data_IF_775511602794
#
_entry.id   IF_775511602794
#
_cell.length_a   1.000
_cell.length_b   1.000
_cell.length_c   1.000
_cell.angle_alpha   90.00
_cell.angle_beta   90.00
_cell.angle_gamma   90.00
#
_symmetry.space_group_name_H-M   'P 1'
#
loop_
_entity.id
_entity.type
_entity.pdbx_description
1 polymer ?
#
# COMPACT_ATOMS: atom_id res chain seq x y z
N UNK A 1 -4.22 -4.35 36.31
CA UNK A 1 -4.80 -5.16 35.49
C UNK A 1 -5.91 -4.64 34.58
N UNK A 2 -6.49 -4.11 35.53
CA UNK A 2 -8.07 -3.48 35.01
C UNK A 2 -8.32 -2.61 33.22
N UNK A 3 -6.56 -1.58 33.23
CA UNK A 3 -6.00 -1.11 32.48
C UNK A 3 -5.52 -1.56 31.17
N UNK A 4 -5.44 -3.04 31.19
CA UNK A 4 -5.14 -3.25 29.59
C UNK A 4 -6.63 -4.44 29.15
N UNK A 5 -7.55 -4.74 30.23
CA UNK A 5 -9.26 -5.35 29.34
C UNK A 5 -9.94 -4.36 29.04
N UNK A 6 -9.46 -2.41 29.60
CA UNK A 6 -10.45 -1.41 28.89
C UNK A 6 -9.70 -1.24 27.52
N UNK A 7 -8.14 -1.17 27.28
CA UNK A 7 -7.99 -1.42 25.98
C UNK A 7 -8.09 -2.10 25.66
N UNK A 8 -8.55 -3.10 25.83
CA UNK A 8 -8.78 -4.43 24.70
C UNK A 8 -10.03 -4.47 24.27
N UNK A 9 -11.02 -3.85 25.26
CA UNK A 9 -12.73 -3.70 24.81
C UNK A 9 -12.93 -2.51 23.77
N UNK A 10 -12.51 -1.59 23.63
CA UNK A 10 -12.19 -0.32 22.82
C UNK A 10 -11.66 -0.67 21.76
N UNK A 11 -10.39 -1.44 21.64
CA UNK A 11 -9.82 -2.27 20.96
C UNK A 11 -10.15 -3.36 19.88
N UNK A 12 -11.73 -3.75 20.68
CA UNK A 12 -12.29 -4.88 19.33
C UNK A 12 -13.10 -4.54 18.73
N UNK A 13 -13.84 -3.34 18.93
CA UNK A 13 -14.70 -2.26 18.30
C UNK A 13 -13.92 -1.81 16.52
N UNK A 14 -12.64 -1.82 16.94
CA UNK A 14 -11.61 -0.89 16.15
C UNK A 14 -11.01 -1.95 15.64
N UNK A 15 -11.31 -3.47 15.94
CA UNK A 15 -9.88 -4.12 15.52
C UNK A 15 -11.42 -5.34 14.60
N UNK A 16 -12.33 -5.18 14.73
CA UNK A 16 -13.43 -5.58 13.65
C UNK A 16 -13.58 -5.08 12.46
N UNK A 17 -13.61 -3.48 12.47
CA UNK A 17 -13.34 -2.87 11.46
C UNK A 17 -12.11 -3.39 10.77
N UNK A 18 -10.55 -3.43 11.32
CA UNK A 18 -9.67 -3.67 11.17
C UNK A 18 -9.34 -4.45 10.59
N UNK A 19 -10.14 -5.81 10.69
CA UNK A 19 -9.73 -7.11 10.17
C UNK A 19 -10.60 -6.70 8.36
N UNK A 20 -11.34 -6.52 9.13
CA UNK A 20 -12.44 -6.08 7.31
C UNK A 20 -11.77 -5.54 6.35
N UNK A 21 -10.75 -4.32 6.90
CA UNK A 21 -10.20 -2.93 6.29
C UNK A 21 -8.60 -4.47 5.48
N UNK A 22 -8.15 -5.00 6.48
CA UNK A 22 -6.78 -5.83 6.51
C UNK A 22 -7.13 -6.86 5.35
N UNK A 23 -8.32 -7.52 5.49
CA UNK A 23 -9.21 -8.53 4.58
C UNK A 23 -9.26 -8.23 3.31
N UNK A 24 -9.78 -6.75 3.28
CA UNK A 24 -10.34 -6.14 1.93
C UNK A 24 -9.02 -5.73 1.40
N UNK A 25 -8.10 -4.92 1.96
CA UNK A 25 -6.91 -4.86 1.29
C UNK A 25 -6.11 -5.83 0.55
N UNK A 26 -5.69 -7.24 1.30
CA UNK A 26 -5.28 -8.13 1.35
C UNK A 26 -6.30 -9.16 -0.08
N UNK A 27 -7.16 -9.21 -0.03
CA UNK A 27 -8.23 -9.33 -1.11
C UNK A 27 -7.55 -8.84 -2.50
N UNK A 28 -7.87 -7.20 -2.11
CA UNK A 28 -7.69 -6.36 -3.28
C UNK A 28 -6.32 -6.89 -4.19
N UNK A 29 -5.39 -7.14 -3.64
CA UNK A 29 -4.16 -7.28 -3.81
C UNK A 29 -3.97 -8.43 -4.17
N UNK A 30 -4.55 -9.66 -3.68
CA UNK A 30 -4.40 -10.98 -4.01
C UNK A 30 -5.17 -10.79 -5.54
N UNK A 31 -6.02 -10.10 -5.68
CA UNK A 31 -6.81 -9.96 -6.52
C UNK A 31 -6.16 -9.62 -7.87
N UNK A 32 -5.76 -8.58 -7.71
CA UNK A 32 -5.00 -7.40 -8.84
C UNK A 32 -3.61 -8.64 -8.85
N UNK A 33 -2.99 -9.29 -8.26
CA UNK A 33 -1.70 -9.98 -8.46
C UNK A 33 -2.24 -11.25 -8.90
N UNK A 34 -3.43 -11.99 -8.61
CA UNK A 34 -3.83 -12.95 -9.25
C UNK A 34 -4.42 -12.94 -11.32
N UNK A 35 -4.95 -11.15 -11.44
CA UNK A 35 -4.93 -10.60 -12.65
C UNK A 35 -3.70 -10.57 -13.39
N UNK A 36 -2.69 -9.76 -13.04
CA UNK A 36 -1.11 -10.25 -13.27
C UNK A 36 -0.09 -11.20 -13.52
N UNK A 37 -0.96 -12.12 -13.00
CA UNK A 37 0.18 -13.23 -12.99
C UNK A 37 0.05 -14.14 -14.45
N UNK A 38 1.03 -14.24 -15.25
CA UNK A 38 1.51 -14.75 -16.56
C UNK A 38 0.73 -16.40 -16.71
N UNK A 39 0.79 -17.24 -15.59
CA UNK A 39 0.80 -18.16 -15.70
C UNK A 39 -0.50 -18.94 -15.97
N UNK A 40 -1.46 -18.36 -15.80
CA UNK A 40 -2.98 -18.27 -15.67
C UNK A 40 -3.28 -18.75 -17.47
N UNK A 41 -2.77 -19.77 -18.19
CA UNK A 41 -3.01 -19.92 -19.32
C UNK A 41 -3.96 -20.33 -20.45
N UNK A 42 -5.45 -20.69 -19.21
CA UNK A 42 -6.60 -20.91 -19.93
C UNK A 42 -7.11 -20.16 -20.67
N UNK A 43 -7.23 -18.98 -21.58
CA UNK A 43 -7.30 -17.50 -22.46
C UNK A 43 -8.71 -17.52 -21.85
N UNK A 44 -9.33 -18.15 -22.00
CA UNK A 44 -10.83 -17.69 -21.76
C UNK A 44 -11.27 -17.35 -20.66
N UNK A 45 -11.15 -18.57 -19.34
CA UNK A 45 -11.54 -17.99 -17.70
C UNK A 45 -10.30 -17.20 -17.13
N UNK A 46 -9.19 -17.60 -17.35
CA UNK A 46 -8.22 -16.30 -17.13
C UNK A 46 -8.72 -14.88 -17.88
N UNK A 47 -9.23 -14.98 -18.68
CA UNK A 47 -9.99 -13.60 -19.37
C UNK A 47 -11.33 -12.90 -18.79
N UNK A 48 -12.21 -14.31 -18.31
CA UNK A 48 -13.36 -13.20 -17.38
C UNK A 48 -12.81 -12.89 -15.91
N UNK A 49 -12.71 -13.37 -15.42
CA UNK A 49 -11.50 -12.86 -13.71
C UNK A 49 -11.09 -11.73 -14.27
N UNK A 50 -10.02 -12.36 -15.07
CA UNK A 50 -9.41 -10.61 -15.20
C UNK A 50 -10.22 -9.16 -15.80
N UNK A 51 -11.46 -9.74 -16.74
CA UNK A 51 -11.88 -8.05 -16.73
C UNK A 51 -13.12 -8.22 -15.54
N UNK A 52 -13.63 -9.51 -15.25
CA UNK A 52 -14.36 -8.95 -13.71
C UNK A 52 -13.50 -8.01 -12.94
N UNK A 53 -12.59 -8.29 -12.47
CA UNK A 53 -11.78 -7.80 -11.60
C UNK A 53 -11.18 -6.63 -12.09
N UNK A 54 -11.04 -6.38 -13.34
CA UNK A 54 -11.29 -4.74 -14.34
C UNK A 54 -11.81 -3.71 -13.59
N UNK A 55 -13.31 -4.64 -14.17
CA UNK A 55 -14.46 -3.67 -13.69
C UNK A 55 -15.03 -3.04 -12.09
N UNK A 56 -14.50 -4.18 -11.37
CA UNK A 56 -14.51 -4.37 -9.52
C UNK A 56 -13.71 -3.45 -9.05
N UNK A 57 -12.58 -3.41 -9.87
CA UNK A 57 -10.99 -2.58 -9.16
C UNK A 57 -12.03 -1.21 -8.52
N UNK A 58 -12.32 -0.53 -9.26
CA UNK A 58 -12.85 1.00 -8.71
C UNK A 58 -14.01 1.17 -7.42
N UNK A 59 -15.13 -0.26 -8.03
CA UNK A 59 -15.69 0.05 -6.56
C UNK A 59 -15.30 -0.30 -5.79
N UNK A 60 -14.39 -1.10 -5.77
CA UNK A 60 -13.48 -1.78 -4.52
C UNK A 60 -12.70 -0.58 -3.70
N UNK A 61 -11.88 0.11 -4.62
CA UNK A 61 -11.45 1.42 -4.53
C UNK A 61 -12.03 2.12 -3.96
N UNK A 62 -13.51 2.65 -4.13
CA UNK A 62 -14.58 3.56 -3.33
C UNK A 62 -14.61 2.81 -1.97
N UNK A 63 -14.76 1.85 -1.88
CA UNK A 63 -14.81 0.90 -1.12
C UNK A 63 -13.84 1.31 0.25
N UNK A 64 -12.79 1.39 -0.18
CA UNK A 64 -11.70 1.34 -0.29
C UNK A 64 -11.02 2.64 1.39
N UNK A 65 -11.61 3.82 0.45
CA UNK A 65 -11.67 4.79 0.37
C UNK A 65 -12.31 5.17 1.38
N UNK A 66 -14.41 4.91 1.47
CA UNK A 66 -14.47 5.45 2.42
C UNK A 66 -14.17 4.43 3.79
N UNK A 67 -13.47 3.23 4.09
CA UNK A 67 -13.16 3.01 4.57
C UNK A 67 -11.47 3.82 5.63
N UNK A 68 -10.91 3.81 4.78
CA UNK A 68 -9.90 4.69 5.28
C UNK A 68 -10.05 5.78 5.70
N UNK A 69 -11.30 7.02 5.26
CA UNK A 69 -11.61 8.16 5.37
C UNK A 69 -12.31 7.85 7.19
N UNK A 70 -12.77 6.50 7.47
CA UNK A 70 -13.49 6.13 8.70
C UNK A 70 -12.12 5.72 9.45
N UNK A 71 -11.20 5.49 9.22
CA UNK A 71 -9.73 4.45 9.97
C UNK A 71 -8.82 5.92 10.15
N UNK A 72 -9.06 7.48 9.33
CA UNK A 72 -8.59 8.18 9.71
C UNK A 72 -9.25 8.95 10.61
N UNK A 73 -10.38 8.92 10.40
CA UNK A 73 -11.20 10.20 12.29
C UNK A 73 -10.90 9.42 13.00
N UNK A 74 -10.37 8.12 13.41
CA UNK A 74 -9.85 7.26 14.78
C UNK A 74 -8.07 7.41 15.10
N UNK A 75 -7.59 8.33 14.39
CA UNK A 75 -6.87 9.07 14.40
C UNK A 75 -6.00 10.21 15.18
N UNK A 76 -5.79 10.14 16.38
CA UNK A 76 -5.71 11.51 17.13
C UNK A 76 -4.38 12.48 16.85
N UNK A 77 -3.19 11.95 16.28
CA UNK A 77 -2.24 12.61 16.66
C UNK A 77 -2.35 13.52 15.44
N UNK A 78 -1.78 15.08 15.57
CA UNK A 78 -2.00 16.48 14.76
C UNK A 78 -1.48 15.91 13.75
N UNK A 79 -1.70 16.64 12.62
CA UNK A 79 -1.04 16.64 11.23
C UNK A 79 -0.10 17.78 11.31
N UNK A 80 1.39 17.18 10.82
CA UNK A 80 2.63 18.08 10.91
C UNK A 80 2.53 18.66 9.12
N UNK A 81 2.55 19.87 9.50
CA UNK A 81 2.09 20.46 7.42
C UNK A 81 3.54 19.93 6.68
N UNK A 82 4.85 20.14 7.62
CA UNK A 82 5.96 19.79 6.38
C UNK A 82 6.01 18.07 6.19
N UNK A 83 5.60 16.97 6.87
CA UNK A 83 5.70 15.50 6.10
C UNK A 83 4.55 15.64 5.46
N UNK A 84 3.18 15.88 6.04
CA UNK A 84 2.12 16.33 5.28
C UNK A 84 1.61 16.27 3.95
N UNK A 85 2.53 17.46 2.72
CA UNK A 85 3.10 18.15 2.06
C UNK A 85 4.16 17.09 1.39
N UNK A 86 4.91 16.89 2.20
CA UNK A 86 6.32 15.88 1.53
C UNK A 86 5.79 14.75 1.07
N UNK A 87 4.84 14.04 1.61
CA UNK A 87 4.26 12.93 1.42
C UNK A 87 3.29 12.80 0.23
N UNK A 88 2.33 13.85 0.23
CA UNK A 88 1.41 14.06 -0.89
C UNK A 88 1.88 14.71 -2.35
N UNK A 89 2.85 15.69 -1.73
CA UNK A 89 3.86 15.71 -3.47
C UNK A 89 4.39 14.59 -3.82
N UNK A 90 5.11 13.25 -2.94
CA UNK A 90 5.37 12.15 -4.10
C UNK A 90 4.32 11.84 -4.11
N UNK A 91 3.10 11.45 -3.89
CA UNK A 91 1.99 10.68 -4.39
C UNK A 91 1.83 11.02 -5.86
N UNK A 92 0.98 12.48 -5.35
CA UNK A 92 0.56 13.42 -6.67
C UNK A 92 1.41 13.46 -7.28
N UNK A 93 2.63 14.14 -7.39
CA UNK A 93 3.55 14.38 -8.19
C UNK A 93 3.72 13.13 -9.23
N UNK A 94 4.21 12.23 -8.76
CA UNK A 94 4.64 10.67 -9.43
C UNK A 94 3.46 10.55 -9.84
N UNK A 95 2.27 9.91 -9.89
CA UNK A 95 1.14 9.96 -10.56
C UNK A 95 0.97 11.34 -11.50
N UNK A 96 1.34 12.50 -11.45
CA UNK A 96 1.21 13.41 -12.43
C UNK A 96 2.06 13.60 -13.43
N UNK A 97 3.54 12.86 -12.76
CA UNK A 97 4.03 12.95 -13.82
C UNK A 97 4.16 11.50 -14.59
N UNK A 98 3.90 10.40 -14.21
CA UNK A 98 3.78 9.05 -14.92
C UNK A 98 2.44 9.98 -16.10
N UNK A 99 1.27 10.22 -15.64
CA UNK A 99 0.22 10.48 -16.60
C UNK A 99 0.20 11.38 -17.63
N UNK A 100 1.81 12.28 -17.31
CA UNK A 100 1.96 13.44 -18.30
C UNK A 100 2.43 12.78 -19.38
N UNK A 101 3.76 11.97 -18.81
CA UNK A 101 4.66 11.04 -19.95
C UNK A 101 3.84 10.10 -20.64
N UNK A 102 2.64 9.48 -20.06
CA UNK A 102 2.35 8.72 -21.14
C UNK A 102 0.80 9.26 -21.97
N UNK A 103 0.69 10.61 -21.81
CA UNK A 103 -0.02 11.22 -22.57
C UNK A 103 0.77 11.61 -23.44
N UNK A 104 1.77 12.13 -23.32
CA UNK A 104 3.09 12.75 -24.05
C UNK A 104 3.40 12.12 -25.19
N UNK A 105 3.57 10.09 -24.81
CA UNK A 105 4.53 9.92 -25.42
C UNK A 105 3.35 8.94 -26.30
N UNK A 106 2.47 8.62 -25.70
CA UNK A 106 0.95 8.07 -26.38
C UNK A 106 1.48 6.31 -27.03
N UNK A 107 2.16 5.50 -26.23
CA UNK A 107 2.29 4.51 -26.71
C UNK A 107 1.53 4.06 -28.24
N UNK A 108 1.69 3.08 -29.49
CA UNK A 108 0.74 2.68 -29.29
C UNK A 108 0.16 1.29 -28.60
N UNK A 109 -1.36 1.13 -28.62
CA UNK A 109 -1.57 0.13 -27.72
C UNK A 109 -1.28 -1.03 -27.52
N UNK A 110 -0.54 -1.17 -28.11
CA UNK A 110 0.19 -3.14 -28.84
C UNK A 110 1.39 -2.71 -27.62
N UNK A 111 1.83 -1.64 -27.32
CA UNK A 111 2.87 -1.90 -26.46
C UNK A 111 2.02 -1.52 -24.88
N UNK A 112 1.27 -1.57 -24.54
CA UNK A 112 0.94 -1.62 -23.14
C UNK A 112 1.05 -2.62 -22.17
N UNK A 113 1.50 -2.31 -21.19
CA UNK A 113 2.09 -3.06 -20.47
C UNK A 113 0.86 -3.49 -19.42
N UNK A 114 0.54 -2.63 -18.83
CA UNK A 114 -0.81 -2.98 -18.28
C UNK A 114 -1.72 -3.51 -18.58
N UNK A 115 -1.88 -5.05 -17.91
CA UNK A 115 -2.95 -5.47 -18.25
C UNK A 115 -4.42 -5.64 -18.26
N UNK A 116 -4.41 -4.91 -17.31
CA UNK A 116 -5.80 -4.04 -16.97
C UNK A 116 -6.34 -3.32 -18.22
N UNK A 117 -5.50 -2.59 -18.63
CA UNK A 117 -5.82 -1.70 -19.30
C UNK A 117 -6.02 -2.42 -21.33
N UNK A 118 -4.43 -3.51 -21.13
CA UNK A 118 -4.67 -4.13 -22.10
C UNK A 118 -6.11 -5.41 -22.45
N UNK A 119 -6.48 -5.46 -21.34
CA UNK A 119 -7.66 -6.82 -21.27
C UNK A 119 -9.24 -5.89 -21.65
N UNK A 120 -9.24 -4.81 -21.33
CA UNK A 120 -10.23 -3.82 -21.87
C UNK A 120 -10.21 -3.93 -23.56
N UNK A 121 -9.20 -3.18 -24.26
CA UNK A 121 -8.52 -3.18 -25.60
C UNK A 121 -9.04 -4.56 -26.20
N UNK A 122 -8.34 -5.65 -26.09
CA UNK A 122 -8.44 -7.24 -26.39
C UNK A 122 -9.78 -7.31 -26.33
N UNK A 123 -11.15 -7.64 -25.64
CA UNK A 123 -12.37 -7.08 -25.32
C UNK A 123 -13.28 -6.28 -26.21
N UNK A 124 -12.57 -4.99 -27.16
CA UNK A 124 -13.16 -4.63 -27.85
C UNK A 124 -13.73 -3.38 -27.40
N UNK A 125 -13.39 -3.38 -25.99
CA UNK A 125 -13.99 -1.75 -25.71
C UNK A 125 -13.22 -0.28 -26.58
N UNK A 126 -14.22 0.37 -26.82
CA UNK A 126 -13.95 2.01 -27.37
C UNK A 126 -13.19 2.42 -26.57
N UNK A 127 -11.93 3.31 -27.17
CA UNK A 127 -10.82 3.76 -26.58
C UNK A 127 -11.54 4.91 -25.57
N UNK A 128 -12.24 5.59 -25.91
CA UNK A 128 -12.65 6.55 -24.66
C UNK A 128 -13.24 6.07 -23.35
N UNK A 129 -13.67 4.75 -23.72
CA UNK A 129 -14.01 3.73 -22.08
C UNK A 129 -12.65 3.31 -21.70
N UNK A 130 -11.89 3.00 -22.53
CA UNK A 130 -10.24 2.44 -21.51
C UNK A 130 -9.85 3.59 -20.83
N UNK A 131 -9.79 5.16 -21.44
CA UNK A 131 -9.42 6.37 -20.99
C UNK A 131 -9.97 6.63 -19.84
N UNK A 132 -11.35 6.57 -19.68
CA UNK A 132 -12.03 6.71 -19.04
C UNK A 132 -11.68 6.35 -17.13
N UNK A 133 -11.96 4.82 -17.62
CA UNK A 133 -11.84 3.81 -16.87
C UNK A 133 -10.75 4.24 -16.29
N UNK A 134 -9.46 3.95 -16.88
CA UNK A 134 -8.17 4.42 -16.55
C UNK A 134 -7.53 5.52 -15.20
N UNK A 135 -8.22 6.57 -16.05
CA UNK A 135 -7.92 7.97 -15.47
C UNK A 135 -8.99 7.63 -14.29
N UNK A 136 -10.04 7.57 -13.96
CA UNK A 136 -11.02 7.00 -12.27
C UNK A 136 -10.13 5.97 -11.69
N UNK A 137 -9.56 5.27 -12.05
CA UNK A 137 -8.77 4.22 -11.37
C UNK A 137 -7.76 4.51 -10.78
N UNK A 138 -6.69 5.65 -11.45
CA UNK A 138 -5.77 6.14 -11.10
C UNK A 138 -6.20 7.22 -10.35
N UNK A 139 -7.12 8.01 -10.38
CA UNK A 139 -7.95 8.94 -9.33
C UNK A 139 -8.13 8.19 -7.95
N UNK A 140 -8.86 6.83 -7.92
CA UNK A 140 -9.13 6.35 -6.81
C UNK A 140 -7.76 5.95 -6.24
N UNK A 141 -6.55 5.52 -6.91
CA UNK A 141 -5.44 4.80 -6.47
C UNK A 141 -4.60 5.70 -5.52
N UNK A 142 -4.04 6.88 -6.49
CA UNK A 142 -3.85 8.33 -5.63
C UNK A 142 -4.81 9.09 -4.36
N UNK A 143 -5.92 8.87 -4.45
CA UNK A 143 -7.06 8.94 -2.72
C UNK A 143 -6.91 8.07 -2.30
N UNK A 144 -6.82 7.04 -2.58
CA UNK A 144 -6.29 5.68 -1.18
C UNK A 144 -4.85 5.84 -0.70
N UNK A 145 -3.95 6.11 -1.31
CA UNK A 145 -2.65 6.63 -1.38
C UNK A 145 -2.36 7.86 -0.24
N UNK A 146 -3.06 9.10 -0.48
CA UNK A 146 -3.09 10.25 -0.03
C UNK A 146 -3.50 9.93 1.08
N UNK A 147 -4.56 9.19 1.68
CA UNK A 147 -5.60 8.48 2.47
C UNK A 147 -4.93 7.80 3.28
N UNK A 148 -4.50 6.94 2.99
CA UNK A 148 -3.32 5.94 3.88
C UNK A 148 -2.11 7.01 4.59
N UNK A 149 -1.45 8.16 3.61
CA UNK A 149 -0.72 8.74 4.43
C UNK A 149 -0.63 9.73 5.13
N UNK A 150 -2.14 10.36 4.84
CA UNK A 150 -2.68 11.24 5.97
C UNK A 150 -3.35 10.08 7.55
N UNK A 151 -3.68 8.63 7.63
CA UNK A 151 -3.38 8.02 8.31
C UNK A 151 -2.70 7.81 9.23
N UNK A 152 -1.25 7.30 8.59
CA UNK A 152 -0.05 6.71 9.07
C UNK A 152 0.35 8.48 9.83
N UNK A 153 0.21 9.39 9.33
CA UNK A 153 0.57 10.73 10.33
C UNK A 153 -0.44 10.76 11.44
N UNK A 154 -1.55 10.61 11.02
CA UNK A 154 -2.55 10.65 12.74
C UNK A 154 -2.28 9.28 13.42
N UNK A 155 -1.96 8.08 13.01
CA UNK A 155 -1.99 7.16 13.70
C UNK A 155 -0.70 6.84 14.16
N UNK A 156 0.58 7.50 13.96
CA UNK A 156 2.04 7.68 14.25
C UNK A 156 2.45 7.50 16.11
N UNK A 157 1.46 8.15 16.82
CA UNK A 157 1.47 8.52 18.10
C UNK A 157 0.98 7.13 18.92
N UNK A 158 0.25 6.63 18.01
CA UNK A 158 -0.43 5.52 19.02
C UNK A 158 0.54 4.22 18.41
N UNK A 159 0.87 4.11 17.05
CA UNK A 159 2.13 2.99 16.94
C UNK A 159 3.60 2.97 17.63
N UNK A 160 3.76 4.70 18.27
CA UNK A 160 4.81 4.91 19.22
C UNK A 160 4.89 4.59 20.47
N UNK A 161 3.37 4.95 21.00
CA UNK A 161 2.41 4.52 22.53
C UNK A 161 2.55 2.88 22.23
N UNK A 162 2.14 2.04 21.33
CA UNK A 162 2.19 0.81 21.78
C UNK A 162 4.14 0.20 21.84
N UNK A 163 4.99 1.07 20.96
CA UNK A 163 5.93 0.57 21.02
C UNK A 163 6.79 0.96 22.35
N UNK A 164 6.48 1.73 23.17
CA UNK A 164 6.53 2.36 24.14
C UNK A 164 6.42 1.15 25.30
N UNK A 165 4.80 0.58 25.45
CA UNK A 165 4.17 -0.48 26.65
C UNK A 165 4.77 -1.60 26.49
N UNK A 166 5.74 -2.13 25.25
CA UNK A 166 6.49 -3.21 25.39
C UNK A 166 7.94 -2.99 25.35
N UNK A 167 8.43 -1.87 25.88
CA UNK A 167 9.99 -1.12 26.28
C UNK A 167 11.12 -2.23 25.60
N UNK A 168 10.94 -2.38 24.41
CA UNK A 168 11.88 -3.23 23.49
C UNK A 168 13.31 -2.76 24.28
N UNK A 169 14.45 -4.14 24.19
CA UNK A 169 15.53 -4.41 25.28
C UNK A 169 16.69 -3.98 24.33
N UNK A 170 16.34 -4.33 22.45
CA UNK A 170 17.53 -4.04 21.65
C UNK A 170 16.77 -3.80 20.23
N UNK A 171 17.82 -3.89 19.53
CA UNK A 171 17.14 -3.19 17.70
C UNK A 171 16.59 -4.13 17.49
N UNK A 172 16.71 -5.75 17.23
CA UNK A 172 15.78 -6.59 16.79
C UNK A 172 14.49 -6.49 17.51
N UNK A 173 14.32 -6.47 18.36
CA UNK A 173 13.48 -6.39 19.72
C UNK A 173 12.61 -5.42 19.13
N UNK A 174 12.97 -4.32 19.06
CA UNK A 174 12.00 -2.64 17.80
C UNK A 174 11.98 -3.36 16.65
N UNK A 175 11.93 -3.82 16.31
CA UNK A 175 12.11 -4.50 14.44
C UNK A 175 10.95 -5.53 15.25
N UNK A 176 10.90 -6.39 15.76
CA UNK A 176 9.75 -7.27 16.23
C UNK A 176 8.02 -6.65 16.83
N UNK A 177 8.56 -5.60 17.94
CA UNK A 177 7.47 -4.88 18.38
C UNK A 177 7.03 -3.91 17.15
N UNK A 178 7.72 -3.29 16.82
CA UNK A 178 7.22 -2.62 15.66
C UNK A 178 6.57 -2.73 14.42
N UNK A 179 6.89 -4.33 14.10
CA UNK A 179 5.82 -4.68 12.82
C UNK A 179 4.52 -5.59 13.67
N UNK A 180 4.69 -5.56 14.98
CA UNK A 180 2.94 -5.81 15.55
C UNK A 180 3.39 -7.08 16.90
N UNK A 181 4.73 -7.81 16.69
CA UNK A 181 5.02 -8.53 17.25
C UNK A 181 5.36 -8.51 18.69
N UNK A 182 4.93 -7.72 19.17
CA UNK A 182 5.27 -7.29 20.42
C UNK A 182 5.08 -8.65 21.40
N UNK A 183 3.82 -9.64 21.83
CA UNK A 183 3.42 -10.62 22.27
C UNK A 183 4.15 -11.95 21.68
N UNK A 184 5.03 -12.04 20.46
CA UNK A 184 5.67 -12.92 20.22
C UNK A 184 6.98 -13.53 20.40
N UNK A 185 6.67 -14.91 20.53
CA UNK A 185 8.48 -15.19 20.67
C UNK A 185 8.90 -15.03 19.33
N UNK A 186 10.84 -14.68 19.39
CA UNK A 186 11.15 -14.58 17.93
C UNK A 186 11.02 -15.37 16.88
N UNK A 187 10.49 -16.79 17.38
CA UNK A 187 10.60 -18.01 16.14
C UNK A 187 9.28 -17.40 15.47
N UNK A 188 7.98 -17.45 16.43
CA UNK A 188 6.71 -16.75 16.36
C UNK A 188 6.64 -15.96 15.16
N UNK A 189 7.22 -14.58 15.40
CA UNK A 189 7.77 -13.80 14.52
C UNK A 189 7.76 -13.64 13.18
N UNK A 190 9.32 -14.37 13.21
CA UNK A 190 9.93 -14.83 11.55
C UNK A 190 9.15 -15.75 11.14
N UNK A 191 8.61 -16.70 11.55
CA UNK A 191 7.92 -18.20 11.22
C UNK A 191 6.59 -18.06 11.85
N UNK A 192 5.41 -17.81 11.58
CA UNK A 192 4.55 -18.01 12.34
C UNK A 192 4.12 -19.25 11.26
N UNK A 193 3.32 -19.91 12.21
CA UNK A 193 2.84 -21.59 11.94
C UNK A 193 1.16 -21.21 12.16
N UNK A 194 0.85 -20.50 12.96
CA UNK A 194 -0.65 -20.44 13.09
C UNK A 194 -1.25 -18.96 12.99
N UNK A 195 -2.69 -19.08 12.76
CA UNK A 195 -3.02 -17.48 12.59
C UNK A 195 -2.80 -16.55 14.23
N UNK A 196 -2.81 -17.62 14.98
CA UNK A 196 -2.84 -17.00 16.55
C UNK A 196 -1.64 -15.98 16.60
N UNK A 197 -0.61 -16.70 15.92
CA UNK A 197 0.92 -16.36 15.72
C UNK A 197 1.22 -15.03 14.77
N UNK A 198 0.28 -14.80 14.33
CA UNK A 198 0.24 -13.50 13.05
C UNK A 198 0.60 -12.39 13.96
N UNK A 199 1.78 -11.27 13.54
CA UNK A 199 1.63 -9.87 14.72
C UNK A 199 0.22 -9.07 13.96
N UNK A 200 0.46 -8.14 15.31
CA UNK A 200 -0.87 -7.58 15.16
C UNK A 200 -0.66 -7.14 14.16
N UNK A 201 -1.94 -6.78 13.24
CA UNK A 201 -2.31 -6.24 12.37
C UNK A 201 -2.39 -4.90 11.81
N UNK A 202 -2.66 -4.24 12.99
CA UNK A 202 -2.18 -2.85 13.26
C UNK A 202 -1.10 -2.21 12.34
N UNK A 203 0.43 -3.11 13.51
CA UNK A 203 1.44 -2.20 12.73
C UNK A 203 1.63 -2.64 11.22
N UNK A 204 1.69 -4.25 10.97
CA UNK A 204 1.34 -4.69 9.44
C UNK A 204 0.75 -3.99 8.30
N UNK A 205 -0.45 -3.42 8.86
CA UNK A 205 -0.95 -2.53 7.59
C UNK A 205 0.11 -0.92 7.23
N UNK A 206 0.41 -0.68 8.75
CA UNK A 206 1.10 0.57 8.35
C UNK A 206 2.43 0.62 7.72
N UNK A 207 2.98 -0.61 7.93
CA UNK A 207 4.38 -1.01 7.14
C UNK A 207 4.73 -1.46 6.14
N UNK A 208 3.19 -2.40 5.41
CA UNK A 208 2.88 -2.60 3.98
C UNK A 208 2.12 -1.22 3.83
N UNK A 209 1.40 -0.19 3.91
CA UNK A 209 0.96 0.65 3.80
C UNK A 209 2.06 1.60 3.46
N UNK A 210 3.25 1.88 4.03
CA UNK A 210 4.43 2.67 3.61
C UNK A 210 5.16 2.40 2.53
N UNK A 211 5.19 0.66 2.46
CA UNK A 211 6.24 0.05 1.90
C UNK A 211 5.48 0.33 0.18
N UNK A 212 3.89 0.32 0.05
CA UNK A 212 2.74 0.66 -1.39
C UNK A 212 3.40 1.79 -1.98
N UNK A 213 3.29 2.42 -0.68
CA UNK A 213 2.97 4.12 -1.03
C UNK A 213 4.39 4.84 -1.87
N UNK A 214 5.60 4.92 -0.78
CA UNK A 214 6.88 5.27 -1.44
C UNK A 214 7.56 3.97 -2.45
N UNK A 215 7.28 2.69 -2.74
CA UNK A 215 7.49 1.86 -3.95
C UNK A 215 6.96 2.54 -4.76
N UNK A 216 5.87 2.43 -5.06
CA UNK A 216 5.07 2.82 -6.07
C UNK A 216 5.16 4.16 -6.80
N UNK A 217 5.34 4.50 -5.78
CA UNK A 217 5.76 6.20 -6.13
C UNK A 217 7.24 6.19 -7.08
N UNK A 218 8.12 5.43 -6.17
CA UNK A 218 9.91 5.68 -6.92
C UNK A 218 9.33 5.11 -7.94
N UNK A 219 8.93 3.65 -8.15
CA UNK A 219 8.20 2.74 -9.50
C UNK A 219 7.41 4.15 -10.89
N UNK A 220 6.94 4.37 -10.28
CA UNK A 220 6.17 5.54 -11.53
C UNK A 220 7.27 5.93 -11.94
N UNK A 221 8.06 7.41 -11.33
CA UNK A 221 9.41 8.14 -11.37
C UNK A 221 9.81 7.19 -12.31
N UNK A 222 10.57 5.80 -11.95
CA UNK A 222 11.39 4.86 -12.75
C UNK A 222 10.96 4.76 -14.51
N UNK A 223 9.37 4.30 -14.32
CA UNK A 223 8.82 4.15 -15.66
C UNK A 223 8.79 5.35 -16.69
N UNK A 224 8.07 6.20 -15.63
CA UNK A 224 8.17 7.65 -16.53
C UNK A 224 9.71 8.08 -16.98
N UNK A 225 10.82 7.45 -16.93
CA UNK A 225 12.14 7.55 -17.02
C UNK A 225 12.10 6.66 -18.29
N UNK A 226 11.90 5.54 -18.40
CA UNK A 226 11.57 4.88 -19.07
C UNK A 226 10.84 5.25 -20.25
N UNK A 227 10.45 5.69 -20.24
CA UNK A 227 9.50 5.87 -21.15
C UNK A 227 9.54 7.44 -21.43
N UNK A 228 10.71 7.99 -21.20
CA UNK A 228 11.23 9.39 -21.86
C UNK A 228 12.98 9.15 -22.35
N UNK A 229 13.09 7.68 -22.44
CA UNK A 229 14.40 6.92 -23.08
C UNK A 229 15.39 7.29 -22.12
N UNK A 230 15.58 7.89 -20.70
CA UNK A 230 16.56 8.02 -20.27
C UNK A 230 17.14 7.53 -19.63
N UNK A 231 17.02 5.86 -19.23
CA UNK A 231 16.91 4.56 -19.41
C UNK A 231 16.08 4.07 -19.86
N UNK A 232 17.29 2.52 -20.67
CA UNK A 232 16.66 1.14 -21.39
C UNK A 232 16.04 0.56 -20.15
N UNK A 233 14.68 0.67 -21.00
CA UNK A 233 13.55 -0.84 -20.39
C UNK A 233 14.21 -2.03 -19.95
N UNK A 234 14.31 -2.55 -18.81
CA UNK A 234 15.02 -4.05 -18.55
C UNK A 234 14.15 -4.49 -17.67
N UNK A 235 13.97 -5.73 -17.96
CA UNK A 235 13.04 -6.17 -16.72
C UNK A 235 14.02 -6.36 -15.65
N UNK A 236 15.18 -6.70 -15.54
CA UNK A 236 16.10 -6.83 -14.37
C UNK A 236 15.79 -5.07 -13.57
N UNK A 237 16.35 -4.25 -14.09
CA UNK A 237 15.81 -3.12 -13.83
C UNK A 237 14.48 -2.45 -12.68
N UNK A 238 13.81 -3.26 -13.93
CA UNK A 238 12.06 -2.63 -13.48
C UNK A 238 12.09 -3.82 -11.38
N UNK A 239 12.86 -4.61 -11.73
CA UNK A 239 12.80 -6.10 -10.46
C UNK A 239 13.36 -5.17 -9.37
N UNK A 240 15.02 -4.66 -9.91
CA UNK A 240 15.96 -3.80 -9.02
C UNK A 240 15.00 -2.75 -8.25
N UNK A 241 14.23 -1.93 -9.02
CA UNK A 241 13.51 -0.71 -8.27
C UNK A 241 12.18 -1.04 -7.70
N UNK A 242 11.87 -1.98 -7.81
CA UNK A 242 10.67 -2.79 -7.07
C UNK A 242 11.42 -3.09 -5.69
N UNK A 243 12.08 -3.75 -5.16
CA UNK A 243 13.12 -4.14 -4.42
C UNK A 243 13.60 -2.97 -3.95
N UNK A 244 14.31 -2.12 -4.38
CA UNK A 244 15.29 -0.89 -3.58
C UNK A 244 14.15 -0.07 -3.05
N UNK A 245 12.82 -0.13 -3.90
CA UNK A 245 11.80 1.13 -3.08
C UNK A 245 11.41 0.81 -1.71
N UNK A 246 10.84 -0.78 -2.21
CA UNK A 246 10.68 -1.41 -1.29
C UNK A 246 11.42 -1.49 0.01
N UNK A 247 12.61 -1.69 -0.10
CA UNK A 247 13.44 -1.58 1.35
C UNK A 247 13.98 -0.44 1.46
N UNK A 248 13.72 0.76 1.04
CA UNK A 248 14.18 1.84 1.13
C UNK A 248 12.84 2.73 1.99
N UNK A 249 12.30 2.51 1.07
CA UNK A 249 10.39 2.38 2.28
C UNK A 249 10.54 1.97 3.39
N UNK A 250 10.43 0.46 4.07
CA UNK A 250 11.12 0.03 5.16
C UNK A 250 12.06 0.61 6.20
N UNK A 251 13.32 0.84 5.06
CA UNK A 251 14.29 1.56 6.14
C UNK A 251 13.57 3.22 7.12
N UNK A 252 13.11 3.96 5.90
CA UNK A 252 12.97 4.60 6.40
C UNK A 252 11.35 5.34 7.26
N UNK A 253 10.73 3.72 7.20
CA UNK A 253 9.67 3.69 8.06
C UNK A 253 10.13 3.76 9.31
N UNK A 254 11.03 2.26 9.94
CA UNK A 254 11.38 1.83 10.75
C UNK A 254 12.59 3.06 10.89
N UNK A 255 13.19 4.25 10.77
CA UNK A 255 14.00 4.92 11.40
C UNK A 255 13.06 6.21 11.80
N UNK A 256 11.83 6.57 11.17
CA UNK A 256 11.40 7.60 11.60
C UNK A 256 10.07 7.19 13.03
N UNK A 257 10.15 5.87 12.72
CA UNK A 257 9.32 5.39 14.28
C UNK A 257 10.54 5.12 15.20
N UNK A 258 11.55 4.79 14.97
CA UNK A 258 12.87 4.85 16.37
C UNK A 258 13.10 6.12 16.39
N UNK A 259 13.38 7.37 15.84
CA UNK A 259 13.42 8.54 15.85
C UNK A 259 12.08 9.45 17.07
N UNK A 260 10.74 8.91 16.54
CA UNK A 260 9.77 9.03 17.20
C UNK A 260 9.82 8.43 18.80
N UNK A 261 10.36 7.11 18.97
CA UNK A 261 10.28 6.66 20.24
C UNK A 261 11.59 7.35 20.84
N UNK A 262 12.45 7.60 20.33
CA UNK A 262 13.61 8.39 21.34
C UNK A 262 13.44 9.71 21.92
N UNK A 263 13.23 9.99 20.65
CA UNK A 263 12.80 11.54 20.82
C UNK A 263 11.61 12.15 22.24
N UNK A 264 10.77 11.19 23.10
CA UNK A 264 9.84 11.43 24.12
C UNK A 264 10.29 10.43 25.07
N UNK A 265 11.36 9.69 24.92
CA UNK A 265 12.07 9.27 26.35
C UNK A 265 12.83 10.10 27.07
#
# INVERSE_FOLDING_TARGET
>A
MQTQFDIRATHNRTLRGFLIYSVAVTVWLGLASIAINPSFSSVRVASFFALTTTYLLPVLGLGIIWLLWRLNQQGDGKLVLLPLLAGLSIIIGGALLDLSVTVLNSPDLADEGNRFVRILLETGHPLSFVYAHWLMTQAIFVSVFCLLWIGFLKHRENLVRTLRMAEPSSTLDFLKVATGGAELTMRQWLFPVKVSELPFLYHGLWVTAMTMIFGNSLFRCYAALEWLDVIQPTVLGRRIVIVVSAITALVGYFVVLWKLYQSRR
#
